data_IF_821451279802
#
_entry.id   IF_821451279802
#
_cell.length_a   1.000
_cell.length_b   1.000
_cell.length_c   1.000
_cell.angle_alpha   90.00
_cell.angle_beta   90.00
_cell.angle_gamma   90.00
#
_symmetry.space_group_name_H-M   'P 1'
#
loop_
_entity.id
_entity.type
_entity.pdbx_description
1 polymer ?
#
# COMPACT_ATOMS: atom_id res chain seq x y z
N UNK A 1 3.86 -22.27 41.47
CA UNK A 1 2.74 -22.24 40.04
C UNK A 1 2.30 -20.58 39.29
N UNK A 2 1.92 -19.90 40.66
CA UNK A 2 1.32 -18.55 40.13
C UNK A 2 2.05 -17.67 39.55
N UNK A 3 3.63 -17.80 39.86
CA UNK A 3 4.57 -16.91 39.30
C UNK A 3 5.00 -16.87 37.90
N UNK A 4 5.27 -18.05 37.21
CA UNK A 4 4.83 -18.39 35.65
C UNK A 4 3.40 -18.38 35.14
N UNK A 5 2.34 -18.35 35.76
CA UNK A 5 0.87 -18.08 35.15
C UNK A 5 1.79 -16.43 34.69
N UNK A 6 1.81 -15.86 35.71
CA UNK A 6 1.55 -13.80 35.74
C UNK A 6 2.68 -13.73 34.81
N UNK A 7 3.87 -14.07 34.41
CA UNK A 7 4.83 -14.21 33.21
C UNK A 7 4.28 -14.35 32.09
N UNK A 8 3.59 -15.82 31.44
CA UNK A 8 2.99 -15.70 30.46
C UNK A 8 1.45 -14.50 29.90
N UNK A 9 0.93 -13.95 30.77
CA UNK A 9 -0.45 -13.31 30.54
C UNK A 9 0.25 -12.00 30.57
N UNK A 10 1.48 -11.40 31.13
CA UNK A 10 1.84 -9.88 31.34
C UNK A 10 2.84 -10.12 29.48
N UNK A 11 3.43 -11.42 29.22
CA UNK A 11 3.87 -11.59 27.53
C UNK A 11 2.93 -11.75 26.74
N UNK A 12 1.54 -12.45 26.80
CA UNK A 12 0.78 -12.11 26.07
C UNK A 12 -0.12 -10.85 25.81
N UNK A 13 -0.55 -10.25 26.92
CA UNK A 13 -0.27 -8.39 26.72
C UNK A 13 0.68 -8.06 26.21
N UNK A 14 1.24 -7.79 26.18
CA UNK A 14 2.65 -7.12 25.42
C UNK A 14 2.40 -7.24 24.13
N UNK A 15 2.32 -8.72 23.39
CA UNK A 15 2.20 -9.35 22.02
C UNK A 15 1.00 -8.58 21.31
N UNK A 16 -0.42 -8.79 22.00
CA UNK A 16 -1.36 -8.36 21.86
C UNK A 16 -1.17 -6.56 21.76
N UNK A 17 -0.54 -5.87 22.61
CA UNK A 17 -0.11 -4.90 22.53
C UNK A 17 0.72 -4.07 21.30
N UNK A 18 1.49 -4.71 21.21
CA UNK A 18 2.54 -4.67 19.96
C UNK A 18 1.70 -4.74 18.59
N UNK A 19 1.27 -5.80 18.01
CA UNK A 19 0.18 -5.80 17.30
C UNK A 19 -0.96 -4.58 17.15
N UNK A 20 -1.79 -4.74 17.99
CA UNK A 20 -2.39 -3.43 17.91
C UNK A 20 -2.11 -2.41 17.59
N UNK A 21 -0.88 -1.94 18.61
CA UNK A 21 0.21 -0.89 17.75
C UNK A 21 0.37 -0.39 16.25
N UNK A 22 0.81 -1.61 15.52
CA UNK A 22 1.48 -2.25 14.61
C UNK A 22 -0.16 -2.04 13.79
N UNK A 23 -1.34 -2.57 13.84
CA UNK A 23 -2.21 -2.29 12.87
C UNK A 23 -3.04 -1.12 13.03
N UNK A 24 -2.68 -0.32 13.90
CA UNK A 24 -3.08 1.43 13.80
C UNK A 24 -2.47 1.77 13.11
N UNK A 25 -0.94 1.60 13.04
CA UNK A 25 0.18 2.73 12.54
C UNK A 25 -0.32 1.97 11.10
N UNK A 26 -0.36 0.91 10.76
CA UNK A 26 -0.71 0.34 9.03
C UNK A 26 -2.21 1.35 8.66
N UNK A 27 -2.89 1.02 9.53
CA UNK A 27 -3.99 1.54 9.16
C UNK A 27 -4.07 3.74 8.60
N UNK A 28 -3.64 3.84 9.83
CA UNK A 28 -3.42 5.83 9.51
C UNK A 28 -2.92 5.41 8.36
N UNK A 29 -1.30 4.78 8.22
CA UNK A 29 -0.81 5.31 6.55
C UNK A 29 -1.34 4.40 5.49
N UNK A 30 -2.01 3.66 5.91
CA UNK A 30 -3.23 3.27 4.71
C UNK A 30 -4.42 4.61 4.17
N UNK A 31 -4.68 5.24 5.23
CA UNK A 31 -5.65 6.36 5.15
C UNK A 31 -4.56 7.53 4.60
N UNK A 32 -3.82 7.59 4.85
CA UNK A 32 -2.93 8.71 4.26
C UNK A 32 -2.73 8.31 2.91
N UNK A 33 -2.49 7.45 2.87
CA UNK A 33 -2.32 6.68 1.23
C UNK A 33 -3.18 7.06 0.21
N UNK A 34 -4.80 6.83 0.34
CA UNK A 34 -5.83 6.54 0.08
C UNK A 34 -5.82 8.44 -0.31
N UNK A 35 -6.17 8.87 0.89
CA UNK A 35 -6.29 10.54 0.67
C UNK A 35 -4.89 10.85 -0.47
N UNK A 36 -4.06 10.58 -0.16
CA UNK A 36 -3.30 11.06 -1.30
C UNK A 36 -3.35 10.83 -2.52
N UNK A 37 -3.79 9.33 -2.80
CA UNK A 37 -3.72 8.42 -4.16
C UNK A 37 -5.13 9.29 -4.98
N UNK A 38 -5.73 9.84 -4.26
CA UNK A 38 -6.93 10.74 -5.02
C UNK A 38 -6.80 12.27 -6.11
N UNK A 39 -5.63 12.66 -5.50
CA UNK A 39 -4.66 13.81 -6.16
C UNK A 39 -3.39 13.23 -7.08
N UNK A 40 -3.70 12.21 -7.34
CA UNK A 40 -2.46 11.64 -7.81
C UNK A 40 -2.93 11.51 -9.36
N UNK A 41 -2.47 11.92 -10.34
CA UNK A 41 -2.34 11.59 -11.70
C UNK A 41 -1.62 10.77 -12.64
N UNK A 42 -2.42 9.78 -13.11
CA UNK A 42 -1.57 9.05 -14.19
C UNK A 42 -0.59 10.09 -15.43
N UNK A 43 0.15 9.37 -15.98
CA UNK A 43 1.48 10.10 -17.10
C UNK A 43 2.50 10.69 -16.32
N UNK A 44 3.03 10.72 -14.89
CA UNK A 44 4.38 10.87 -14.01
C UNK A 44 5.07 9.67 -14.00
N UNK A 45 5.78 9.93 -13.41
CA UNK A 45 7.10 8.89 -13.41
C UNK A 45 6.88 7.92 -12.47
N UNK A 46 7.31 6.78 -12.21
CA UNK A 46 7.35 5.64 -11.07
C UNK A 46 7.57 6.67 -9.60
N UNK A 47 8.60 7.15 -9.82
CA UNK A 47 9.51 7.48 -8.77
C UNK A 47 8.68 8.57 -8.11
N UNK A 48 8.02 9.25 -8.54
CA UNK A 48 7.13 10.53 -7.93
C UNK A 48 6.09 9.81 -7.75
N UNK A 49 4.91 8.54 -8.17
CA UNK A 49 4.49 8.14 -6.81
C UNK A 49 4.69 7.20 -5.66
N UNK A 50 5.98 6.53 -5.80
CA UNK A 50 6.87 6.10 -4.73
C UNK A 50 6.91 7.61 -3.32
N UNK A 51 7.13 8.55 -4.25
CA UNK A 51 7.64 9.26 -3.14
C UNK A 51 6.30 9.72 -2.44
N UNK A 52 4.96 9.95 -3.62
CA UNK A 52 3.69 10.46 -2.47
C UNK A 52 2.81 9.08 -1.81
N UNK A 53 3.39 8.07 -2.58
CA UNK A 53 2.52 6.60 -1.46
C UNK A 53 3.25 6.18 -0.35
N UNK A 54 4.53 6.13 -0.76
CA UNK A 54 5.72 5.77 -0.05
C UNK A 54 6.55 4.60 -1.20
N UNK A 55 6.83 3.00 -0.31
CA UNK A 55 7.45 2.29 -0.62
C UNK A 55 5.83 1.37 -1.09
N UNK A 56 6.20 0.52 -2.22
CA UNK A 56 5.01 -0.12 -2.65
C UNK A 56 5.41 -1.93 -1.66
N UNK A 57 4.64 -1.99 -1.30
CA UNK A 57 4.27 -3.47 -0.46
C UNK A 57 4.51 -4.75 -1.39
N UNK A 58 4.10 -4.27 -2.84
CA UNK A 58 4.29 -5.55 -3.23
C UNK A 58 5.12 -4.97 -5.07
N UNK A 59 5.07 -5.77 -5.51
CA UNK A 59 5.87 -5.19 -6.60
C UNK A 59 5.54 -6.42 -8.61
N UNK A 60 4.95 -6.39 -8.96
CA UNK A 60 4.52 -7.46 -9.63
C UNK A 60 5.00 -7.22 -11.40
N UNK A 61 5.50 -7.79 -12.24
CA UNK A 61 5.49 -7.45 -13.25
C UNK A 61 4.52 -8.64 -14.28
N UNK A 62 4.13 -7.73 -15.61
CA UNK A 62 3.43 -8.88 -16.21
C UNK A 62 4.48 -10.37 -17.11
N UNK A 63 3.92 -11.18 -17.56
CA UNK A 63 5.01 -12.17 -18.35
C UNK A 63 5.59 -11.28 -19.37
N UNK A 64 5.34 -10.45 -20.19
CA UNK A 64 6.11 -9.91 -21.19
C UNK A 64 6.90 -8.64 -20.80
N UNK A 65 7.02 -8.80 -19.49
CA UNK A 65 7.88 -7.65 -18.14
C UNK A 65 7.96 -5.95 -19.45
N UNK A 66 6.42 -5.93 -19.69
CA UNK A 66 6.13 -4.71 -20.32
C UNK A 66 5.69 -3.81 -19.38
N UNK A 67 4.73 -4.57 -18.52
CA UNK A 67 4.32 -3.80 -17.29
C UNK A 67 4.33 -4.12 -16.00
N UNK A 68 4.45 -3.00 -14.72
CA UNK A 68 4.92 -3.40 -13.16
C UNK A 68 3.47 -3.23 -12.58
N UNK A 69 3.16 -3.46 -11.96
CA UNK A 69 1.85 -3.47 -10.81
C UNK A 69 2.59 -3.67 -9.46
N UNK A 70 2.44 -2.20 -8.95
CA UNK A 70 3.13 -1.47 -7.62
C UNK A 70 1.78 -1.54 -6.82
N UNK A 71 1.67 -2.10 -5.50
CA UNK A 71 1.02 -2.05 -4.68
C UNK A 71 0.96 -1.53 -3.29
N UNK A 72 0.74 -0.79 -3.24
CA UNK A 72 0.66 0.20 -2.13
C UNK A 72 0.21 0.06 -0.59
N UNK A 73 0.08 0.00 1.00
CA UNK A 73 -0.56 0.01 2.21
C UNK A 73 -1.30 0.75 1.87
N UNK A 74 -2.83 0.00 2.31
CA UNK A 74 -3.93 0.46 1.86
C UNK A 74 -4.69 0.09 3.71
N UNK A 75 -6.06 0.85 4.14
CA UNK A 75 -6.65 0.29 4.90
C UNK A 75 -7.03 -0.34 4.69
N UNK A 76 -7.05 -0.67 6.45
CA UNK A 76 -7.28 -2.27 6.95
C UNK A 76 -8.72 -3.06 6.23
N UNK A 77 -9.62 -1.71 6.10
CA UNK A 77 -11.03 -2.04 5.50
C UNK A 77 -11.62 -1.49 4.55
N UNK A 78 -10.57 -1.52 3.54
CA UNK A 78 -10.48 -1.09 2.01
C UNK A 78 -11.22 -2.25 1.24
N UNK A 79 -11.39 -1.54 0.26
CA UNK A 79 -12.48 -2.89 -0.68
C UNK A 79 -11.27 -3.49 -1.71
N UNK A 80 -10.17 -2.60 -1.77
CA UNK A 80 -9.45 -3.13 -2.85
C UNK A 80 -7.82 -2.06 -2.69
N UNK A 81 -6.84 -3.13 -2.48
CA UNK A 81 -5.02 -2.43 -2.52
C UNK A 81 -5.12 -1.03 -3.01
N UNK A 82 -4.31 0.07 -2.59
CA UNK A 82 -4.17 0.46 -3.90
C UNK A 82 -2.54 0.74 -4.78
N UNK A 83 -3.39 0.96 -5.63
CA UNK A 83 -2.62 -0.31 -7.05
C UNK A 83 -1.65 1.17 -8.79
N UNK A 84 -1.04 1.10 -8.86
CA UNK A 84 -0.64 1.44 -9.85
C UNK A 84 0.26 0.78 -10.84
N UNK A 85 0.47 1.11 -12.05
CA UNK A 85 0.32 0.24 -12.91
C UNK A 85 1.46 1.14 -14.01
N UNK A 86 2.68 0.38 -14.49
CA UNK A 86 3.98 1.15 -14.70
C UNK A 86 4.21 0.53 -15.69
N UNK A 87 4.69 1.13 -16.79
CA UNK A 87 4.83 0.95 -18.08
C UNK A 87 6.28 0.68 -17.78
N UNK A 88 7.01 -0.30 -18.05
CA UNK A 88 8.50 -0.47 -17.91
C UNK A 88 9.50 0.11 -18.97
N UNK A 89 8.96 0.39 -20.19
CA UNK A 89 9.62 0.93 -21.22
C UNK A 89 10.34 2.42 -20.68
N UNK A 90 9.25 3.58 -20.09
CA UNK A 90 9.02 4.76 -20.49
C UNK A 90 9.45 5.26 -19.10
N UNK A 91 8.99 4.33 -18.02
CA UNK A 91 8.35 4.26 -16.79
C UNK A 91 8.03 5.26 -15.90
N UNK A 92 6.83 5.09 -16.74
CA UNK A 92 5.39 6.05 -16.67
C UNK A 92 4.24 5.42 -15.98
N UNK A 93 3.85 5.74 -15.18
CA UNK A 93 2.46 5.26 -14.61
C UNK A 93 1.23 5.51 -15.61
N UNK A 94 0.67 5.05 -15.99
CA UNK A 94 -0.48 4.39 -16.90
C UNK A 94 -1.54 4.01 -16.74
N UNK A 95 -1.56 3.74 -15.12
CA UNK A 95 -3.19 3.39 -14.57
C UNK A 95 -2.87 3.81 -12.71
N UNK A 96 -3.54 4.35 -12.46
CA UNK A 96 -3.48 4.08 -10.45
C UNK A 96 -5.22 3.84 -10.37
N UNK A 97 -5.59 3.00 -8.99
CA UNK A 97 -6.41 2.69 -8.67
C UNK A 97 -6.61 2.77 -7.21
N UNK A 98 -7.13 3.59 -6.63
CA UNK A 98 -6.61 3.84 -5.18
C UNK A 98 -7.65 2.95 -4.55
N UNK A 99 -8.68 2.16 -5.09
CA UNK A 99 -9.13 1.00 -4.03
C UNK A 99 -10.39 1.32 -3.50
N UNK A 100 -11.03 2.19 -4.17
CA UNK A 100 -12.27 3.07 -3.42
C UNK A 100 -13.08 3.66 -4.57
N UNK A 101 -12.80 3.01 -5.85
CA UNK A 101 -13.51 2.91 -7.12
C UNK A 101 -13.03 4.58 -7.95
N UNK A 102 -11.76 5.16 -7.25
CA UNK A 102 -11.74 6.02 -7.97
C UNK A 102 -10.18 5.40 -8.89
N UNK A 103 -10.41 4.81 -10.31
CA UNK A 103 -9.31 4.76 -10.85
C UNK A 103 -9.07 5.86 -12.70
N UNK A 104 -7.99 6.03 -12.26
CA UNK A 104 -7.64 6.93 -13.30
C UNK A 104 -6.44 5.99 -14.93
N UNK A 105 -6.69 6.56 -15.46
CA UNK A 105 -5.74 5.99 -16.82
C UNK A 105 -5.03 7.08 -17.44
N UNK A 106 -3.98 6.81 -17.68
CA UNK A 106 -3.30 7.75 -18.37
C UNK A 106 -3.19 6.75 -20.14
N UNK A 107 -3.99 7.59 -20.95
CA UNK A 107 -3.69 6.97 -22.25
C UNK A 107 -3.26 7.99 -23.29
N UNK A 108 -2.14 7.50 -23.60
CA UNK A 108 -0.89 8.11 -24.69
C UNK A 108 -0.94 6.71 -26.04
N UNK A 109 -1.25 5.97 -26.08
CA UNK A 109 -1.35 4.86 -26.69
C UNK A 109 -2.61 4.20 -27.62
#
# INVERSE_FOLDING_TARGET
MTRRRGALVLGLACVVAMAGAWVWRTHQQGEANLAACGGVEPGGSRAEIIQILGAPTTIKANQAMTRVALTFTSPVLAEKPIRAVVNVRDDVVMEIDCGDGRIKTYDKY
#
